data_IF_625784906939
#
_entry.id   IF_625784906939
#
_cell.length_a   1.000
_cell.length_b   1.000
_cell.length_c   1.000
_cell.angle_alpha   90.00
_cell.angle_beta   90.00
_cell.angle_gamma   90.00
#
_symmetry.space_group_name_H-M   'P 1'
#
loop_
_entity.id
_entity.type
_entity.pdbx_description
1 polymer ?
#
# COMPACT_ATOMS: atom_id res chain seq x y z
N UNK A 1 -14.93 25.84 -8.06
CA UNK A 1 -14.39 26.66 -8.72
C UNK A 1 -14.91 27.70 -9.70
N UNK A 2 -14.14 28.55 -9.58
CA UNK A 2 -15.19 29.88 -10.61
C UNK A 2 -14.75 29.35 -12.16
N UNK A 3 -15.62 29.16 -12.90
CA UNK A 3 -15.18 29.19 -14.60
C UNK A 3 -14.71 30.00 -14.78
N UNK A 4 -14.40 29.59 -16.36
CA UNK A 4 -13.95 31.08 -17.13
C UNK A 4 -14.99 31.70 -17.68
N UNK A 5 -16.31 31.40 -17.61
CA UNK A 5 -17.83 32.15 -18.15
C UNK A 5 -17.61 32.92 -16.83
N UNK A 6 -17.64 32.92 -15.65
CA UNK A 6 -18.78 33.49 -14.67
C UNK A 6 -16.90 34.09 -14.38
N UNK A 7 -15.69 34.05 -14.78
CA UNK A 7 -14.55 35.79 -14.54
C UNK A 7 -15.15 36.69 -15.84
N UNK A 8 -15.58 36.34 -16.60
CA UNK A 8 -16.01 36.87 -17.95
C UNK A 8 -16.96 38.17 -17.43
N UNK A 9 -18.15 37.42 -16.89
CA UNK A 9 -19.26 37.49 -16.55
C UNK A 9 -19.04 38.77 -15.33
N UNK A 10 -18.13 38.39 -14.75
CA UNK A 10 -18.03 39.42 -13.45
C UNK A 10 -17.47 40.82 -14.10
N UNK A 11 -16.02 40.56 -14.87
CA UNK A 11 -15.37 41.87 -16.02
C UNK A 11 -16.97 42.68 -16.29
N UNK A 12 -17.83 41.88 -17.08
CA UNK A 12 -18.76 42.87 -17.35
C UNK A 12 -19.55 43.29 -16.05
N UNK A 13 -19.95 42.82 -15.58
CA UNK A 13 -20.84 43.48 -13.99
C UNK A 13 -20.27 44.05 -13.19
N UNK A 14 -18.89 44.46 -13.50
CA UNK A 14 -18.05 45.59 -13.19
C UNK A 14 -17.67 46.44 -14.19
N UNK A 15 -18.77 46.61 -15.17
CA UNK A 15 -18.07 47.50 -16.43
C UNK A 15 -16.98 47.72 -16.59
N UNK A 16 -16.15 46.96 -16.82
CA UNK A 16 -14.76 47.26 -17.32
C UNK A 16 -14.73 46.96 -18.78
N UNK A 17 -13.86 47.73 -19.55
CA UNK A 17 -14.15 47.58 -20.80
C UNK A 17 -12.79 48.10 -21.36
N UNK A 18 -12.28 48.07 -22.62
CA UNK A 18 -10.88 48.10 -23.65
C UNK A 18 -10.04 47.37 -22.54
N UNK A 19 -8.51 48.33 -22.32
CA UNK A 19 -7.71 47.46 -21.95
C UNK A 19 -8.06 47.20 -20.65
N UNK A 20 -8.64 48.15 -19.64
CA UNK A 20 -8.96 47.98 -18.32
C UNK A 20 -10.02 46.34 -18.25
N UNK A 21 -10.63 45.82 -19.19
CA UNK A 21 -11.35 44.96 -19.14
C UNK A 21 -9.71 43.49 -19.29
N UNK A 22 -9.01 43.54 -20.58
CA UNK A 22 -7.89 42.87 -20.91
C UNK A 22 -6.89 42.66 -19.80
N UNK A 23 -6.40 44.13 -18.74
CA UNK A 23 -5.90 43.27 -17.70
C UNK A 23 -6.44 43.22 -16.63
N UNK A 24 -7.39 43.11 -16.24
CA UNK A 24 -8.46 42.30 -15.39
C UNK A 24 -8.42 41.07 -15.76
N UNK A 25 -8.82 40.44 -16.81
CA UNK A 25 -9.00 39.18 -17.28
C UNK A 25 -7.90 38.41 -17.53
N UNK A 26 -6.38 39.35 -17.93
CA UNK A 26 -5.22 38.48 -17.71
C UNK A 26 -4.86 38.43 -16.06
N UNK A 27 -5.27 39.05 -15.49
CA UNK A 27 -5.20 38.64 -13.81
C UNK A 27 -5.47 37.56 -12.96
N UNK A 28 -6.96 37.66 -13.29
CA UNK A 28 -7.80 36.58 -12.69
C UNK A 28 -7.42 35.07 -13.65
N UNK A 29 -7.22 35.13 -14.71
CA UNK A 29 -6.53 33.94 -15.23
C UNK A 29 -5.64 33.51 -14.82
N UNK A 30 -4.53 34.31 -14.80
CA UNK A 30 -3.22 33.84 -14.18
C UNK A 30 -3.42 32.95 -12.86
N UNK A 31 -4.21 34.25 -12.08
CA UNK A 31 -4.63 33.50 -10.85
C UNK A 31 -5.47 32.41 -11.01
N UNK A 32 -6.82 31.99 -11.29
CA UNK A 32 -7.34 30.34 -12.10
C UNK A 32 -6.39 29.74 -12.23
N UNK A 33 -5.29 29.55 -12.97
CA UNK A 33 -4.42 28.92 -13.85
C UNK A 33 -3.71 28.49 -12.70
N UNK A 34 -2.95 29.25 -11.59
CA UNK A 34 -2.37 29.18 -10.72
C UNK A 34 -2.83 27.93 -9.40
N UNK A 35 -4.48 28.56 -9.22
CA UNK A 35 -4.92 27.64 -8.28
C UNK A 35 -5.09 25.98 -8.90
N UNK A 36 -5.57 25.81 -10.46
CA UNK A 36 -5.65 24.79 -10.46
C UNK A 36 -4.26 23.90 -10.54
N UNK A 37 -3.52 24.65 -11.45
CA UNK A 37 -2.52 23.71 -11.02
C UNK A 37 -2.04 23.66 -9.65
N UNK A 38 -2.17 23.73 -8.34
CA UNK A 38 -1.92 24.05 -7.29
C UNK A 38 -3.25 22.66 -6.71
N UNK A 39 -4.13 22.84 -7.09
CA UNK A 39 -5.28 21.66 -6.84
C UNK A 39 -4.69 20.52 -7.14
N UNK A 40 -4.66 20.27 -8.58
CA UNK A 40 -4.15 19.07 -9.46
C UNK A 40 -2.40 18.64 -8.82
N UNK A 41 -1.22 19.23 -7.93
CA UNK A 41 -0.63 19.20 -7.48
C UNK A 41 -0.89 18.36 -6.40
N UNK A 42 -1.61 19.21 -5.46
CA UNK A 42 -2.14 18.51 -4.22
C UNK A 42 -3.21 17.14 -4.07
N UNK A 43 -3.97 17.03 -5.07
CA UNK A 43 -4.79 15.95 -5.41
C UNK A 43 -3.80 14.74 -5.80
N UNK A 44 -2.50 14.76 -6.29
CA UNK A 44 -1.68 13.98 -6.99
C UNK A 44 -0.52 13.18 -5.82
N UNK A 45 -0.80 14.45 -4.31
CA UNK A 45 0.21 14.58 -3.44
C UNK A 45 -0.82 13.24 -2.66
N UNK A 46 -1.67 13.50 -2.41
CA UNK A 46 -3.03 13.06 -1.84
C UNK A 46 -3.01 11.73 -1.98
N UNK A 47 -3.32 11.57 -3.50
CA UNK A 47 -3.45 10.20 -3.93
C UNK A 47 -1.93 9.24 -4.36
N UNK A 48 -0.66 10.10 -3.88
CA UNK A 48 0.52 9.14 -3.91
C UNK A 48 0.18 8.79 -2.35
N UNK A 49 0.06 9.57 -1.44
CA UNK A 49 0.16 8.99 0.21
C UNK A 49 -0.68 8.16 -0.03
N UNK A 50 -1.94 8.11 -0.82
CA UNK A 50 -2.61 7.09 0.14
C UNK A 50 -2.58 5.92 -0.85
N UNK A 51 -1.82 5.59 -1.92
CA UNK A 51 -0.92 4.50 -2.49
C UNK A 51 0.11 3.83 -1.73
N UNK A 52 1.06 4.89 -1.09
CA UNK A 52 1.75 4.65 -0.20
C UNK A 52 1.39 3.55 1.26
N UNK A 53 0.38 4.69 1.78
CA UNK A 53 -0.51 3.87 2.95
C UNK A 53 -0.91 2.84 2.68
N UNK A 54 -1.70 2.25 1.81
CA UNK A 54 -2.02 0.82 1.04
C UNK A 54 -0.86 -0.02 0.75
N UNK A 55 0.46 -0.05 0.20
CA UNK A 55 1.51 -0.69 0.18
C UNK A 55 1.48 -0.82 1.59
N UNK A 56 1.87 -0.38 2.86
CA UNK A 56 2.36 -0.18 3.93
C UNK A 56 1.13 -1.36 4.52
N UNK A 57 0.32 -1.79 4.51
CA UNK A 57 -0.80 -2.44 4.76
C UNK A 57 -0.91 -3.59 4.15
N UNK A 58 -0.79 -3.47 2.58
CA UNK A 58 -0.31 -5.29 2.24
C UNK A 58 0.77 -5.50 2.81
N UNK A 59 1.67 -5.02 3.03
CA UNK A 59 3.09 -5.68 3.62
C UNK A 59 2.77 -6.03 4.91
N UNK A 60 2.28 -5.26 5.72
CA UNK A 60 1.62 -5.76 7.12
C UNK A 60 1.38 -7.14 7.05
N UNK A 61 -0.19 -7.03 6.04
CA UNK A 61 -0.89 -8.14 5.81
C UNK A 61 0.32 -9.64 5.30
N UNK A 62 1.06 -9.21 4.19
CA UNK A 62 1.45 -10.21 4.60
C UNK A 62 2.58 -10.58 5.70
N UNK A 63 3.37 -10.02 5.98
CA UNK A 63 4.21 -10.20 7.34
C UNK A 63 3.12 -11.11 8.05
N UNK A 64 2.32 -10.79 8.27
CA UNK A 64 1.00 -11.60 9.74
C UNK A 64 0.77 -12.92 8.76
N UNK A 65 0.66 -13.28 7.07
CA UNK A 65 0.59 -14.39 7.05
C UNK A 65 1.60 -15.63 7.06
N UNK A 66 2.96 -14.83 6.56
CA UNK A 66 4.43 -15.40 6.67
C UNK A 66 4.25 -15.83 7.72
N UNK A 67 4.31 -15.33 9.20
CA UNK A 67 4.36 -15.08 10.63
C UNK A 67 3.01 -16.68 10.48
N UNK A 68 2.26 -16.59 9.89
CA UNK A 68 0.89 -17.95 10.31
C UNK A 68 1.68 -18.99 9.71
N UNK A 69 1.82 -18.82 8.68
CA UNK A 69 1.86 -20.03 7.86
C UNK A 69 4.01 -20.39 8.46
N UNK A 70 4.94 -19.90 9.12
CA UNK A 70 5.53 -20.41 9.54
C UNK A 70 5.47 -20.76 11.35
N UNK A 71 4.60 -20.12 11.84
CA UNK A 71 3.66 -20.74 13.32
C UNK A 71 2.95 -22.49 12.90
N UNK A 72 2.17 -22.41 11.74
CA UNK A 72 1.81 -23.51 10.79
C UNK A 72 2.28 -24.80 10.54
N UNK A 73 3.69 -24.75 10.36
CA UNK A 73 4.35 -25.23 9.68
C UNK A 73 5.09 -25.83 11.13
N UNK A 74 5.85 -25.00 11.86
CA UNK A 74 6.61 -25.39 12.96
C UNK A 74 5.66 -26.45 13.94
N UNK A 75 4.16 -26.06 14.07
CA UNK A 75 2.95 -27.18 14.60
C UNK A 75 2.79 -28.40 14.01
N UNK A 76 2.85 -28.38 12.75
CA UNK A 76 2.50 -29.88 12.04
C UNK A 76 4.24 -30.47 12.11
N UNK A 77 5.27 -29.49 12.36
CA UNK A 77 6.61 -30.12 12.99
C UNK A 77 6.87 -30.71 14.51
N UNK A 78 6.62 -29.89 15.17
CA UNK A 78 6.18 -30.60 16.58
C UNK A 78 5.12 -31.84 16.69
N UNK A 79 4.31 -31.68 15.95
CA UNK A 79 3.41 -32.78 15.85
C UNK A 79 3.69 -34.41 14.68
N UNK A 80 4.83 -34.20 14.28
CA UNK A 80 5.66 -35.38 13.22
C UNK A 80 6.29 -35.74 14.58
N UNK A 81 7.42 -34.49 14.94
CA UNK A 81 8.56 -35.14 16.05
C UNK A 81 7.59 -35.90 17.20
N UNK A 82 6.46 -35.35 17.44
CA UNK A 82 5.92 -35.95 18.64
C UNK A 82 5.11 -37.08 18.24
N UNK A 83 4.75 -37.59 17.25
CA UNK A 83 4.19 -38.59 17.08
C UNK A 83 5.49 -39.74 16.29
N UNK A 84 6.59 -39.21 16.11
CA UNK A 84 8.08 -40.17 15.62
C UNK A 84 8.63 -40.58 17.23
N UNK A 85 8.73 -39.73 18.09
CA UNK A 85 8.99 -40.21 19.40
C UNK A 85 8.19 -41.05 20.18
N UNK A 86 7.26 -40.67 19.75
CA UNK A 86 5.66 -41.44 20.04
C UNK A 86 5.81 -43.04 19.54
N UNK A 87 6.13 -43.15 18.39
CA UNK A 87 6.40 -45.17 17.70
C UNK A 87 7.96 -45.13 18.03
N UNK A 88 8.43 -44.52 18.17
CA UNK A 88 10.76 -44.19 19.11
C UNK A 88 9.86 -45.20 20.63
N UNK A 89 8.91 -44.71 21.15
CA UNK A 89 8.54 -45.21 22.17
C UNK A 89 7.69 -46.55 22.71
N UNK A 90 7.28 -46.45 21.29
CA UNK A 90 6.06 -48.18 21.23
C UNK A 90 6.98 -48.61 20.97
N UNK A 91 8.15 -49.21 20.27
CA UNK A 91 8.96 -50.06 19.98
C UNK A 91 10.04 -49.99 20.49
N UNK A 92 9.85 -49.12 21.73
CA UNK A 92 11.43 -49.24 22.51
C UNK A 92 10.94 -50.21 23.74
N UNK A 93 9.87 -51.12 23.42
CA UNK A 93 10.42 -52.32 24.02
C UNK A 93 10.18 -53.31 22.70
N UNK A 94 11.91 -54.07 22.70
CA UNK A 94 12.02 -55.10 21.87
C UNK A 94 13.08 -54.68 20.20
N UNK A 95 13.62 -53.38 20.26
CA UNK A 95 14.72 -54.05 18.52
C UNK A 95 15.91 -53.69 19.44
N UNK A 96 16.67 -54.60 19.08
CA UNK A 96 18.21 -54.45 19.18
C UNK A 96 18.64 -54.31 18.32
N UNK A 97 19.94 -53.57 19.13
CA UNK A 97 20.64 -52.75 18.06
C UNK A 97 21.10 -52.98 16.56
N UNK A 98 21.08 -52.70 15.60
CA UNK A 98 21.55 -53.08 14.28
C UNK A 98 22.09 -51.62 14.14
N UNK A 99 22.66 -51.26 14.31
CA UNK A 99 23.76 -49.65 13.66
C UNK A 99 24.38 -50.37 12.63
N UNK A 100 23.99 -50.37 11.48
CA UNK A 100 24.91 -50.18 10.06
C UNK A 100 24.96 -48.60 9.53
N UNK A 101 26.02 -48.20 10.01
CA UNK A 101 25.60 -46.77 8.92
C UNK A 101 25.83 -46.78 7.55
N UNK A 102 24.81 -46.21 6.81
CA UNK A 102 25.03 -45.95 5.57
C UNK A 102 24.82 -44.19 5.71
N UNK A 103 26.43 -43.90 5.42
CA UNK A 103 26.51 -42.34 4.85
C UNK A 103 25.43 -41.87 3.85
N UNK A 104 24.52 -40.31 3.96
CA UNK A 104 24.66 -39.60 2.89
C UNK A 104 25.29 -39.82 1.71
N UNK A 105 24.57 -39.55 0.41
CA UNK A 105 24.85 -38.85 -1.02
C UNK A 105 23.50 -38.11 -1.22
#
# INVERSE_FOLDING_TARGET
MTTREEIVQQADLLGYRGEKRDEYLKQEFKLFVQRAAKKEELERAVRKEELERRKVRRTRRRKRCEERRGRTRCEYRTREDETRNRDENVTGENLGWNSEERSCR
#
